data_IF_295650577710
#
_entry.id   IF_295650577710
#
_cell.length_a   1.000
_cell.length_b   1.000
_cell.length_c   1.000
_cell.angle_alpha   90.00
_cell.angle_beta   90.00
_cell.angle_gamma   90.00
#
_symmetry.space_group_name_H-M   'P 1'
#
loop_
_entity.id
_entity.type
_entity.pdbx_description
1 polymer ?
#
# COMPACT_ATOMS: atom_id res chain seq x y z
N UNK A 1 17.43 15.95 -18.22
CA UNK A 1 17.37 17.14 -18.71
C UNK A 1 17.37 18.20 -17.59
N UNK A 2 18.28 19.29 -17.72
CA UNK A 2 18.62 20.15 -16.61
C UNK A 2 17.40 21.41 -16.91
N UNK A 3 17.00 21.61 -16.06
CA UNK A 3 16.22 22.87 -16.23
C UNK A 3 16.50 24.05 -15.46
N UNK A 4 17.12 24.95 -15.96
CA UNK A 4 17.19 26.14 -14.79
C UNK A 4 15.55 26.98 -15.01
N UNK A 5 15.55 27.17 -13.46
CA UNK A 5 14.40 28.16 -13.02
C UNK A 5 14.89 29.31 -12.25
N UNK A 6 14.00 30.51 -13.11
CA UNK A 6 14.14 31.69 -12.34
C UNK A 6 13.10 32.42 -11.32
N UNK A 7 13.04 33.23 -10.61
CA UNK A 7 11.51 33.74 -9.79
C UNK A 7 12.22 35.24 -10.35
N UNK A 8 11.02 35.73 -10.65
CA UNK A 8 10.83 37.63 -10.72
C UNK A 8 9.74 37.52 -9.97
N UNK A 9 10.60 38.91 -8.31
CA UNK A 9 9.18 39.08 -7.63
C UNK A 9 8.28 40.52 -8.32
N UNK A 10 7.48 40.00 -9.08
CA UNK A 10 6.29 40.65 -9.65
C UNK A 10 5.44 42.14 -8.35
N UNK A 11 5.86 41.84 -6.95
CA UNK A 11 6.06 42.95 -6.23
C UNK A 11 6.37 44.25 -6.83
N UNK A 12 7.43 44.24 -6.95
CA UNK A 12 8.59 45.21 -7.62
C UNK A 12 8.75 45.77 -8.56
N UNK A 13 7.25 45.45 -9.80
CA UNK A 13 6.79 46.02 -10.92
C UNK A 13 6.16 46.95 -10.80
N UNK A 14 6.67 48.43 -11.31
CA UNK A 14 5.48 49.91 -11.19
C UNK A 14 4.17 49.23 -11.66
N UNK A 15 3.60 49.43 -10.38
CA UNK A 15 1.69 49.17 -10.32
C UNK A 15 1.30 50.51 -11.48
N UNK A 16 2.06 51.40 -12.06
CA UNK A 16 1.01 52.75 -12.44
C UNK A 16 2.03 52.48 -14.13
N UNK A 17 0.74 52.13 -14.86
CA UNK A 17 1.18 51.88 -16.49
C UNK A 17 1.28 50.81 -16.97
N UNK A 18 0.11 49.93 -17.54
CA UNK A 18 0.10 49.06 -18.67
C UNK A 18 1.13 49.24 -19.16
N UNK A 19 2.36 48.23 -19.38
CA UNK A 19 3.51 48.47 -20.35
C UNK A 19 2.95 48.40 -21.93
N UNK A 20 3.18 49.73 -22.30
CA UNK A 20 2.47 49.75 -23.62
C UNK A 20 3.19 48.66 -24.73
N UNK A 21 2.73 47.65 -25.02
CA UNK A 21 4.16 46.75 -26.10
C UNK A 21 3.97 47.23 -27.10
N UNK A 22 4.68 48.16 -27.08
CA UNK A 22 5.61 48.53 -28.75
C UNK A 22 5.95 47.30 -29.20
N UNK A 23 4.89 47.03 -30.34
CA UNK A 23 4.84 45.87 -31.20
C UNK A 23 5.82 46.66 -32.60
N UNK A 24 7.14 46.38 -32.79
CA UNK A 24 7.76 46.33 -33.41
C UNK A 24 7.61 45.87 -35.29
N UNK A 25 6.49 46.22 -35.42
CA UNK A 25 5.83 45.32 -36.57
C UNK A 25 6.67 44.81 -37.92
N UNK A 26 7.76 45.99 -37.99
CA UNK A 26 8.98 45.70 -38.71
C UNK A 26 9.83 44.29 -38.67
N UNK A 27 10.33 44.38 -37.52
CA UNK A 27 11.51 43.22 -36.46
C UNK A 27 11.23 41.93 -35.80
N UNK A 28 9.72 42.23 -35.32
CA UNK A 28 9.41 41.22 -34.41
C UNK A 28 10.05 40.99 -33.11
N UNK A 29 10.94 42.28 -32.98
CA UNK A 29 11.30 42.02 -31.56
C UNK A 29 10.39 43.03 -30.13
N UNK A 30 10.62 41.95 -29.00
CA UNK A 30 9.79 42.10 -27.95
C UNK A 30 10.38 42.77 -27.22
N UNK A 31 10.12 43.83 -26.45
CA UNK A 31 11.01 44.70 -25.37
C UNK A 31 10.76 43.58 -24.29
N UNK A 32 11.29 43.53 -23.32
CA UNK A 32 11.29 43.07 -21.90
C UNK A 32 11.48 44.15 -20.82
N UNK A 33 10.46 44.40 -19.88
CA UNK A 33 10.53 45.63 -18.83
C UNK A 33 11.13 44.91 -17.99
N UNK A 34 11.93 43.81 -18.15
CA UNK A 34 12.77 42.67 -16.64
C UNK A 34 14.63 43.44 -16.79
N UNK A 35 14.34 44.14 -17.69
CA UNK A 35 15.68 44.15 -18.09
C UNK A 35 16.47 44.33 -16.62
N UNK A 36 16.47 45.18 -15.56
CA UNK A 36 16.82 45.34 -14.75
C UNK A 36 16.36 44.73 -13.09
N UNK A 37 15.85 43.88 -13.56
CA UNK A 37 15.35 43.20 -12.64
C UNK A 37 16.23 41.73 -12.00
N UNK A 38 16.61 42.01 -10.53
CA UNK A 38 17.33 40.61 -9.88
C UNK A 38 16.87 39.59 -10.62
N UNK A 39 17.28 38.81 -10.67
CA UNK A 39 16.96 37.23 -11.05
C UNK A 39 17.37 36.39 -9.41
N UNK A 40 16.38 35.43 -9.14
CA UNK A 40 16.73 34.62 -8.32
C UNK A 40 16.41 33.04 -8.14
N UNK A 41 17.52 32.77 -8.66
CA UNK A 41 17.88 31.13 -8.82
C UNK A 41 17.16 30.56 -8.19
N UNK A 42 16.26 29.30 -8.28
CA UNK A 42 15.95 28.56 -7.75
C UNK A 42 16.33 27.08 -7.94
N UNK A 43 16.53 26.44 -6.83
CA UNK A 43 16.75 24.75 -6.95
C UNK A 43 15.85 24.12 -7.32
N UNK A 44 16.27 23.48 -8.49
CA UNK A 44 15.13 22.19 -8.98
C UNK A 44 16.00 20.94 -8.74
N UNK A 45 14.87 19.99 -8.67
CA UNK A 45 15.17 18.83 -8.59
C UNK A 45 14.42 18.28 -9.57
N UNK A 46 15.66 16.93 -9.98
CA UNK A 46 14.88 16.27 -11.68
C UNK A 46 13.79 15.15 -10.46
N UNK A 47 12.64 15.36 -10.56
CA UNK A 47 11.47 14.14 -10.00
C UNK A 47 10.81 13.12 -10.94
N UNK A 48 12.03 12.93 -12.40
CA UNK A 48 11.01 11.95 -13.64
C UNK A 48 11.27 10.86 -12.58
N UNK A 49 10.46 9.47 -13.04
CA UNK A 49 10.54 8.24 -12.71
C UNK A 49 11.56 7.62 -12.38
N UNK A 50 12.78 7.69 -13.42
CA UNK A 50 14.04 7.38 -13.47
C UNK A 50 15.04 7.22 -12.60
N UNK A 51 14.55 9.35 -12.08
CA UNK A 51 15.56 9.57 -11.00
C UNK A 51 14.83 9.69 -9.93
N UNK A 52 13.61 8.86 -9.51
CA UNK A 52 13.23 9.10 -8.53
C UNK A 52 13.79 7.18 -8.13
N UNK A 53 13.32 6.85 -8.36
CA UNK A 53 13.35 5.12 -8.60
C UNK A 53 14.80 4.96 -8.81
N UNK A 54 15.57 5.55 -9.19
CA UNK A 54 16.64 5.41 -9.79
C UNK A 54 18.04 4.57 -9.20
N UNK A 55 17.49 4.95 -7.69
CA UNK A 55 18.09 3.83 -6.99
C UNK A 55 17.50 2.22 -5.82
N UNK A 56 16.75 2.06 -6.96
CA UNK A 56 16.02 0.55 -6.40
C UNK A 56 14.70 0.84 -6.68
N UNK A 57 13.93 -0.03 -7.02
CA UNK A 57 12.26 -0.50 -7.87
C UNK A 57 12.37 -1.41 -7.61
N UNK A 58 10.94 -2.17 -7.95
CA UNK A 58 10.88 -3.68 -7.54
C UNK A 58 10.80 -3.97 -9.80
N UNK A 59 10.73 -4.68 -9.60
CA UNK A 59 10.34 -5.51 -11.52
C UNK A 59 9.38 -4.58 -12.02
N UNK A 60 9.19 -4.48 -13.85
CA UNK A 60 8.19 -3.36 -14.16
C UNK A 60 7.09 -4.03 -14.32
N UNK A 61 6.74 -5.59 -14.04
CA UNK A 61 5.67 -6.90 -13.83
C UNK A 61 4.79 -6.97 -12.44
N UNK A 62 5.85 -6.02 -11.85
CA UNK A 62 5.09 -5.82 -10.30
C UNK A 62 4.69 -3.72 -10.42
N UNK A 63 5.40 -3.21 -10.51
CA UNK A 63 5.32 -1.95 -10.52
C UNK A 63 4.21 -1.54 -11.25
N UNK A 64 3.63 -2.04 -12.13
CA UNK A 64 2.48 -1.87 -13.33
C UNK A 64 1.16 -2.70 -12.96
N UNK A 65 1.15 -3.58 -11.70
CA UNK A 65 0.28 -4.39 -11.56
C UNK A 65 -0.82 -3.47 -10.69
N UNK A 66 -2.11 -3.56 -11.11
CA UNK A 66 -3.07 -3.20 -9.99
C UNK A 66 -3.49 -3.50 -8.64
N UNK A 67 -2.70 -3.22 -7.65
CA UNK A 67 -2.95 -4.23 -6.30
C UNK A 67 -3.94 -3.57 -5.34
N UNK A 68 -4.46 -4.48 -4.59
CA UNK A 68 -5.62 -3.97 -4.05
C UNK A 68 -5.44 -4.47 -2.26
N UNK A 69 -5.04 -3.57 -0.93
CA UNK A 69 -4.60 -4.30 -0.09
C UNK A 69 -5.58 -4.01 1.04
N UNK A 70 -6.16 -5.32 1.06
CA UNK A 70 -7.34 -5.55 1.84
C UNK A 70 -7.54 -5.21 3.53
N UNK A 71 -7.88 -4.76 4.84
CA UNK A 71 -7.50 -4.78 6.04
C UNK A 71 -5.98 -3.56 5.94
N UNK A 72 -6.22 -2.47 6.49
CA UNK A 72 -4.45 -1.76 6.22
C UNK A 72 -4.40 -1.18 7.96
N UNK A 73 -4.51 -2.18 8.68
CA UNK A 73 -3.81 -2.58 9.52
C UNK A 73 -2.76 -2.23 10.18
N UNK A 74 -1.94 -2.94 11.14
CA UNK A 74 -0.45 -3.11 11.49
C UNK A 74 0.00 -3.34 10.26
N UNK A 75 -0.45 -5.21 9.70
CA UNK A 75 0.26 -5.17 8.21
C UNK A 75 0.24 -4.67 7.04
N UNK A 76 -1.18 -4.56 6.76
CA UNK A 76 -1.21 -3.96 5.34
C UNK A 76 -1.22 -2.33 4.98
N UNK A 77 -0.99 -1.55 6.11
CA UNK A 77 -0.58 -0.09 6.26
C UNK A 77 0.86 -0.29 5.74
N UNK A 78 1.82 -0.82 6.11
CA UNK A 78 3.01 -1.31 5.94
C UNK A 78 3.13 -1.99 4.85
N UNK A 79 2.34 -3.01 4.06
CA UNK A 79 2.08 -3.35 2.81
C UNK A 79 1.87 -2.27 1.78
N UNK A 80 1.04 -1.56 2.09
CA UNK A 80 0.69 -0.24 1.21
C UNK A 80 1.83 0.66 1.06
N UNK A 81 2.37 1.04 2.04
CA UNK A 81 3.61 1.71 1.87
C UNK A 81 5.17 1.34 1.63
N UNK A 82 5.41 0.19 1.33
CA UNK A 82 6.53 -0.70 0.75
C UNK A 82 6.56 -0.79 -0.37
N UNK A 83 5.17 -1.13 -1.15
CA UNK A 83 4.64 -0.91 -2.62
C UNK A 83 4.94 0.09 -2.94
N UNK A 84 4.50 1.09 -2.65
CA UNK A 84 4.59 2.60 -3.23
C UNK A 84 5.90 2.61 -3.13
N UNK A 85 7.24 2.68 -2.09
CA UNK A 85 8.11 2.97 -2.12
C UNK A 85 9.01 1.91 -3.26
N UNK A 86 8.19 0.45 -3.49
CA UNK A 86 8.98 0.42 -4.34
C UNK A 86 9.17 0.47 -5.84
N UNK A 87 7.95 1.31 -5.94
CA UNK A 87 7.78 2.10 -7.16
C UNK A 87 5.92 1.20 -7.69
N UNK A 88 5.32 0.47 -7.34
CA UNK A 88 4.29 0.35 -7.36
C UNK A 88 3.01 1.72 -7.67
N UNK A 89 2.62 1.67 -8.83
CA UNK A 89 1.58 3.00 -9.36
C UNK A 89 0.19 2.86 -8.82
N UNK A 90 -0.22 1.58 -9.08
CA UNK A 90 -1.90 1.79 -8.92
C UNK A 90 -2.33 0.69 -7.78
N UNK A 91 -2.60 1.18 -6.49
CA UNK A 91 -2.70 0.96 -5.22
C UNK A 91 -4.33 1.35 -4.63
N UNK A 92 -4.97 -0.09 -4.83
CA UNK A 92 -6.54 0.11 -4.19
C UNK A 92 -6.27 -0.11 -2.41
N UNK A 93 -6.95 0.52 -1.50
CA UNK A 93 -7.10 -0.10 0.03
C UNK A 93 -8.71 0.02 0.62
N UNK A 94 -8.86 -0.81 1.34
CA UNK A 94 -10.03 -1.44 2.08
C UNK A 94 -9.46 -1.30 3.13
N UNK A 95 -10.63 -0.56 4.42
CA UNK A 95 -10.50 -0.98 5.68
C UNK A 95 -11.64 -0.31 6.03
N UNK A 96 -12.36 -0.71 6.89
CA UNK A 96 -14.05 -0.18 7.34
C UNK A 96 -13.86 0.83 8.48
N UNK A 97 -12.73 0.62 9.59
CA UNK A 97 -12.44 0.85 10.73
C UNK A 97 -11.77 2.32 10.80
N UNK A 98 -12.28 3.31 11.81
CA UNK A 98 -11.15 4.33 12.47
C UNK A 98 -9.86 4.27 12.87
N UNK A 99 -9.65 5.04 12.32
CA UNK A 99 -7.82 4.80 13.19
C UNK A 99 -7.99 5.53 14.58
N UNK A 100 -7.33 4.66 15.24
CA UNK A 100 -7.42 4.53 16.75
C UNK A 100 -5.92 4.91 17.72
N UNK A 101 -5.80 5.67 18.86
CA UNK A 101 -4.42 6.18 19.03
C UNK A 101 -4.11 4.86 19.02
N UNK A 102 -4.43 3.29 19.71
CA UNK A 102 -3.35 2.68 19.61
C UNK A 102 -3.17 1.69 18.44
N UNK A 103 -3.42 2.30 17.34
CA UNK A 103 -3.27 1.67 15.90
C UNK A 103 -1.91 2.10 15.45
N UNK A 104 -1.32 3.41 16.37
CA UNK A 104 0.00 4.22 16.06
C UNK A 104 1.00 3.48 15.86
N UNK A 105 0.99 3.19 17.12
CA UNK A 105 2.52 2.18 17.69
C UNK A 105 2.30 0.97 17.18
N UNK A 106 1.88 0.58 16.01
CA UNK A 106 2.58 -0.80 15.33
C UNK A 106 1.85 -0.64 13.94
N UNK A 107 1.78 0.78 13.62
CA UNK A 107 1.14 0.65 12.00
C UNK A 107 1.94 1.97 11.31
N UNK A 108 1.89 2.19 10.22
CA UNK A 108 1.99 3.61 9.43
C UNK A 108 1.61 4.60 9.35
N UNK A 109 0.39 4.76 10.51
CA UNK A 109 -0.30 5.83 11.14
C UNK A 109 0.26 6.84 11.70
N UNK A 110 0.17 8.20 11.74
CA UNK A 110 1.08 9.40 12.69
C UNK A 110 -0.16 9.25 14.10
N UNK A 111 -0.22 10.35 15.00
CA UNK A 111 -1.02 10.47 15.52
C UNK A 111 -1.68 11.82 15.42
N UNK A 112 -1.51 12.21 14.04
CA UNK A 112 -2.25 13.25 13.57
C UNK A 112 -4.38 12.83 13.57
N UNK A 113 -5.05 13.46 14.12
CA UNK A 113 -6.08 12.76 13.68
C UNK A 113 -6.36 11.73 13.87
N UNK A 114 -6.95 11.42 15.46
CA UNK A 114 -6.40 9.79 15.83
C UNK A 114 -7.81 9.25 15.53
N UNK A 115 -8.48 9.92 15.38
CA UNK A 115 -10.16 9.88 15.21
C UNK A 115 -10.84 9.03 13.72
N UNK A 116 -9.78 9.42 12.49
CA UNK A 116 -9.53 9.90 11.01
C UNK A 116 -10.22 8.05 10.77
N UNK A 117 -11.08 8.45 9.37
CA UNK A 117 -11.13 7.48 8.56
C UNK A 117 -9.76 6.62 8.37
N UNK A 118 -9.07 5.22 8.71
CA UNK A 118 -7.50 5.01 8.13
C UNK A 118 -7.49 5.18 6.73
N UNK A 119 -8.52 4.92 5.86
CA UNK A 119 -8.22 4.83 4.03
C UNK A 119 -7.96 6.21 4.10
N UNK A 120 -8.61 7.66 4.40
CA UNK A 120 -8.59 8.86 3.66
C UNK A 120 -7.29 8.98 4.27
N UNK A 121 -6.33 8.55 5.67
CA UNK A 121 -5.42 9.10 6.38
C UNK A 121 -4.15 8.40 5.74
N UNK A 122 -4.38 6.89 5.16
CA UNK A 122 -3.37 6.27 4.33
C UNK A 122 -3.04 6.40 3.04
N UNK A 123 -4.16 6.60 2.51
CA UNK A 123 -4.44 7.64 0.95
C UNK A 123 -3.34 8.78 0.77
N UNK A 124 -3.73 9.79 1.72
CA UNK A 124 -2.90 10.72 1.73
C UNK A 124 -1.59 10.37 2.20
N UNK A 125 -1.30 9.40 3.38
CA UNK A 125 0.19 9.24 3.54
C UNK A 125 0.92 8.35 2.04
N UNK A 126 0.25 7.80 1.11
CA UNK A 126 0.62 7.11 0.08
C UNK A 126 0.86 8.35 -1.28
N UNK A 127 0.19 8.99 -1.00
CA UNK A 127 0.65 10.24 -2.32
C UNK A 127 1.47 11.54 -1.51
N UNK A 128 2.07 10.96 -0.57
CA UNK A 128 3.13 12.09 -0.75
C UNK A 128 4.30 11.05 -0.37
N UNK A 129 4.14 9.77 -0.67
CA UNK A 129 6.01 9.09 -0.67
C UNK A 129 6.06 9.07 -1.67
N UNK A 130 4.96 8.88 -2.60
CA UNK A 130 5.56 8.91 -4.41
C UNK A 130 4.11 10.22 -5.04
N UNK A 131 4.53 10.74 -6.05
CA UNK A 131 3.64 11.27 -6.65
C UNK A 131 3.31 11.11 -7.90
N UNK A 132 3.43 9.30 -8.34
CA UNK A 132 3.31 8.70 -9.31
C UNK A 132 1.94 7.72 -8.89
N UNK A 133 1.98 7.79 -7.50
CA UNK A 133 0.66 6.62 -7.18
C UNK A 133 -0.34 7.32 -7.21
N UNK A 134 -1.32 6.30 -7.72
CA UNK A 134 -2.63 6.87 -8.05
C UNK A 134 -3.50 5.33 -6.71
N UNK A 135 -3.89 6.24 -5.77
CA UNK A 135 -4.86 5.75 -4.72
C UNK A 135 -6.07 5.35 -5.20
N UNK A 136 -6.36 4.32 -5.14
CA UNK A 136 -8.36 3.80 -5.20
C UNK A 136 -8.56 3.31 -3.58
N UNK A 137 -10.02 3.94 -3.21
CA UNK A 137 -10.50 3.62 -2.47
C UNK A 137 -11.88 3.14 -2.41
N UNK A 138 -12.46 2.03 -1.83
CA UNK A 138 -13.88 1.17 -2.04
C UNK A 138 -14.54 2.12 -0.44
N UNK A 139 -15.84 2.90 -0.78
CA UNK A 139 -16.33 3.67 0.05
C UNK A 139 -17.36 2.10 0.61
N UNK A 140 -17.77 1.30 0.13
CA UNK A 140 -18.95 0.82 0.73
C UNK A 140 -18.01 -0.68 1.47
N UNK A 141 -18.95 -1.57 2.11
CA UNK A 141 -18.86 -2.93 3.00
C UNK A 141 -17.99 -3.69 1.70
N UNK A 142 -16.90 -3.62 1.52
CA UNK A 142 -16.60 -4.84 0.29
C UNK A 142 -15.90 -5.87 1.05
N UNK A 143 -15.73 -6.03 2.13
CA UNK A 143 -15.82 -7.05 2.74
C UNK A 143 -17.23 -8.13 2.84
N UNK A 144 -18.31 -7.11 3.31
CA UNK A 144 -19.69 -8.20 2.92
C UNK A 144 -20.10 -8.56 1.45
N UNK A 145 -19.73 -7.53 0.66
CA UNK A 145 -19.64 -7.86 -0.86
C UNK A 145 -18.78 -9.11 -1.36
N UNK A 146 -18.15 -9.18 -0.31
CA UNK A 146 -16.95 -10.49 -1.05
C UNK A 146 -17.67 -11.77 -0.82
N UNK A 147 -18.21 -11.84 1.39
CA UNK A 147 -19.04 -12.48 1.70
C UNK A 147 -19.91 -12.90 0.60
N UNK A 148 -21.01 -11.54 0.70
CA UNK A 148 -21.96 -12.27 -0.15
C UNK A 148 -22.24 -13.13 -1.30
N UNK A 149 -21.16 -12.49 -2.38
CA UNK A 149 -20.44 -13.12 -3.47
C UNK A 149 -20.30 -14.56 -3.47
N UNK A 150 -19.48 -14.96 -2.49
CA UNK A 150 -18.99 -15.90 -2.24
C UNK A 150 -20.32 -17.55 -1.83
N UNK A 151 -21.32 -16.85 -1.61
CA UNK A 151 -22.68 -17.60 -1.16
C UNK A 151 -23.26 -18.18 -3.17
N UNK A 152 -22.88 -17.18 -4.12
CA UNK A 152 -23.77 -17.31 -5.27
C UNK A 152 -23.46 -18.32 -5.85
N UNK A 153 -24.45 -18.30 -6.72
CA UNK A 153 -23.94 -19.43 -8.15
C UNK A 153 -23.38 -19.23 -9.04
N UNK A 154 -22.45 -20.37 -9.61
CA UNK A 154 -21.73 -19.89 -10.63
C UNK A 154 -21.24 -18.95 -11.52
N UNK A 155 -22.90 -18.43 -12.02
CA UNK A 155 -22.73 -17.88 -13.14
C UNK A 155 -22.54 -16.01 -12.53
N UNK A 156 -23.18 -16.22 -10.93
CA UNK A 156 -22.72 -14.60 -10.25
C UNK A 156 -21.20 -14.60 -9.86
N UNK A 157 -20.65 -15.99 -9.30
CA UNK A 157 -19.21 -15.89 -9.10
C UNK A 157 -18.07 -15.22 -10.65
N UNK A 158 -18.50 -16.36 -11.91
CA UNK A 158 -18.01 -15.51 -12.78
C UNK A 158 -18.07 -14.39 -13.06
N UNK A 159 -19.34 -14.10 -12.64
CA UNK A 159 -19.82 -12.27 -12.93
C UNK A 159 -18.34 -11.47 -13.01
N UNK A 160 -18.72 -11.85 -10.43
CA UNK A 160 -17.53 -11.23 -10.01
C UNK A 160 -16.40 -11.22 -10.17
N UNK A 161 -15.93 -12.21 -10.54
CA UNK A 161 -14.32 -12.99 -11.16
C UNK A 161 -13.85 -11.98 -12.08
N UNK A 162 -14.63 -11.65 -13.28
CA UNK A 162 -14.36 -10.90 -14.25
C UNK A 162 -14.62 -9.31 -14.05
N UNK A 163 -15.33 -8.68 -13.24
CA UNK A 163 -15.34 -7.66 -12.50
C UNK A 163 -13.97 -7.23 -11.84
N UNK A 164 -13.09 -8.18 -11.15
CA UNK A 164 -11.79 -8.43 -10.11
C UNK A 164 -10.96 -8.18 -11.38
N UNK A 165 -10.73 -9.20 -12.19
CA UNK A 165 -10.05 -8.86 -12.74
C UNK A 165 -10.05 -7.83 -14.21
N UNK A 166 -10.50 -7.38 -13.82
CA UNK A 166 -10.94 -5.52 -15.06
C UNK A 166 -10.53 -4.74 -13.95
N UNK A 167 -10.56 -5.16 -12.68
CA UNK A 167 -10.38 -3.88 -12.26
C UNK A 167 -8.72 -4.08 -10.86
N UNK A 168 -8.70 -5.60 -10.85
CA UNK A 168 -6.62 -5.79 -10.24
C UNK A 168 -6.39 -7.09 -10.91
N UNK A 169 -4.80 -7.09 -10.32
CA UNK A 169 -4.16 -7.84 -11.02
C UNK A 169 -3.67 -9.13 -9.65
N UNK A 170 -3.77 -8.28 -8.44
CA UNK A 170 -3.19 -8.94 -7.11
C UNK A 170 -3.90 -8.63 -6.29
N UNK A 171 -4.75 -9.38 -5.05
CA UNK A 171 -5.03 -8.97 -3.64
C UNK A 171 -3.99 -9.55 -2.92
N UNK A 172 -3.66 -8.34 -1.79
CA UNK A 172 -3.13 -8.62 -0.64
C UNK A 172 -4.10 -8.52 0.26
N UNK A 173 -4.77 -9.86 1.18
CA UNK A 173 -5.71 -9.95 2.00
C UNK A 173 -4.95 -9.45 3.57
N UNK A 174 -4.74 -8.82 4.32
CA UNK A 174 -4.50 -8.44 5.78
C UNK A 174 -5.52 -8.18 6.28
N UNK A 175 -6.66 -8.55 6.49
CA UNK A 175 -7.54 -8.57 7.36
C UNK A 175 -7.70 -9.54 8.61
N UNK A 176 -7.23 -10.38 8.37
CA UNK A 176 -7.17 -11.33 9.64
C UNK A 176 -8.39 -11.65 10.32
N UNK A 177 -9.30 -11.54 8.89
CA UNK A 177 -10.80 -11.95 9.12
C UNK A 177 -10.99 -13.68 8.32
N UNK A 178 -11.45 -14.44 9.41
CA UNK A 178 -11.66 -16.04 8.48
C UNK A 178 -12.79 -15.97 7.64
N UNK A 179 -14.03 -15.03 7.57
CA UNK A 179 -14.80 -15.28 7.15
C UNK A 179 -14.31 -14.57 5.65
N UNK A 180 -13.82 -13.87 5.55
CA UNK A 180 -13.13 -12.73 4.45
C UNK A 180 -12.17 -13.72 3.56
N UNK A 181 -11.56 -14.24 3.91
CA UNK A 181 -10.19 -15.32 3.89
C UNK A 181 -10.97 -16.60 3.20
N UNK A 182 -11.61 -17.02 3.90
CA UNK A 182 -12.86 -17.85 3.26
C UNK A 182 -13.60 -17.65 2.25
N UNK A 183 -14.09 -16.62 2.02
CA UNK A 183 -14.68 -16.42 1.20
C UNK A 183 -13.99 -15.91 -0.26
N UNK A 184 -12.97 -15.48 -0.51
CA UNK A 184 -11.83 -14.91 -1.25
C UNK A 184 -11.45 -16.31 -2.13
N UNK A 185 -11.41 -17.37 -0.89
CA UNK A 185 -11.38 -18.85 -1.80
C UNK A 185 -12.38 -19.30 -2.38
N UNK A 186 -13.44 -19.23 -1.78
CA UNK A 186 -14.64 -19.86 -2.40
C UNK A 186 -14.94 -19.43 -3.94
N UNK A 187 -14.22 -17.59 -3.27
CA UNK A 187 -14.41 -17.15 -5.01
C UNK A 187 -14.23 -17.32 -5.96
N UNK A 188 -13.15 -18.00 -5.65
CA UNK A 188 -12.19 -18.46 -7.00
C UNK A 188 -11.59 -17.66 -7.79
N UNK A 189 -11.22 -16.87 -7.73
CA UNK A 189 -11.06 -15.14 -8.35
C UNK A 189 -9.74 -15.75 -9.44
N UNK A 190 -10.18 -15.30 -10.98
CA UNK A 190 -8.87 -15.52 -11.97
C UNK A 190 -7.65 -14.43 -11.90
N UNK A 191 -7.62 -14.34 -10.43
CA UNK A 191 -6.27 -13.61 -10.32
C UNK A 191 -5.35 -13.86 -9.02
N UNK A 192 -4.20 -13.62 -8.83
CA UNK A 192 -3.44 -13.97 -7.62
C UNK A 192 -3.87 -13.38 -6.31
N UNK A 193 -4.03 -13.88 -5.55
CA UNK A 193 -4.45 -13.36 -3.65
C UNK A 193 -3.19 -14.16 -3.15
N UNK A 194 -3.35 -13.16 -1.98
CA UNK A 194 -2.12 -13.84 -0.65
C UNK A 194 -2.34 -12.96 0.42
N UNK A 195 -2.77 -14.16 1.05
CA UNK A 195 -3.04 -13.80 2.64
C UNK A 195 -1.54 -13.55 3.30
N UNK A 196 -1.37 -12.21 4.75
CA UNK A 196 -1.03 -12.29 5.46
C UNK A 196 -1.30 -12.14 6.61
N UNK A 197 -1.01 -13.57 7.42
CA UNK A 197 -1.57 -12.89 8.61
C UNK A 197 -0.30 -13.53 9.89
N UNK A 198 -0.39 -13.11 10.65
CA UNK A 198 0.44 -12.76 12.33
C UNK A 198 -0.14 -14.29 13.19
N UNK A 199 0.86 -14.72 13.83
CA UNK A 199 0.78 -15.87 14.92
C UNK A 199 1.56 -15.34 15.95
N UNK A 200 1.18 -16.13 16.75
CA UNK A 200 2.34 -16.92 18.03
C UNK A 200 2.84 -15.26 18.38
N UNK A 201 2.28 -14.22 18.47
CA UNK A 201 2.54 -12.85 19.47
C UNK A 201 3.55 -12.17 18.42
N UNK A 202 3.34 -12.60 16.86
CA UNK A 202 4.34 -12.24 16.46
C UNK A 202 5.44 -12.91 16.20
N UNK A 203 5.84 -13.95 16.68
CA UNK A 203 6.92 -15.05 16.85
C UNK A 203 6.84 -15.39 14.97
N UNK A 204 5.90 -15.25 14.48
CA UNK A 204 5.21 -16.25 12.99
C UNK A 204 4.17 -14.93 11.96
N UNK A 205 4.86 -14.95 10.89
CA UNK A 205 4.28 -14.56 10.07
C UNK A 205 4.21 -15.61 8.74
N UNK A 206 2.62 -15.85 8.85
CA UNK A 206 1.72 -17.00 7.99
C UNK A 206 1.66 -16.17 6.21
N UNK A 207 2.25 -16.81 5.12
CA UNK A 207 1.88 -16.27 3.83
C UNK A 207 1.34 -17.14 3.53
N UNK A 208 -0.22 -17.23 2.70
CA UNK A 208 -0.64 -18.20 1.58
C UNK A 208 -1.04 -17.54 0.99
N UNK A 209 -1.12 -18.47 -0.62
CA UNK A 209 -1.44 -18.00 -2.04
C UNK A 209 -2.56 -18.84 -2.53
N UNK A 210 -3.43 -18.06 -3.22
CA UNK A 210 -4.77 -19.10 -3.52
C UNK A 210 -4.13 -20.17 -4.35
N UNK A 211 -4.93 -21.22 -4.82
CA UNK A 211 -6.51 -21.33 -4.36
C UNK A 211 -6.58 -22.33 -2.96
N UNK A 212 -5.08 -22.32 -2.17
CA UNK A 212 -5.82 -22.68 -0.81
C UNK A 212 -5.32 -21.69 0.20
N UNK A 213 -5.88 -20.95 0.72
CA UNK A 213 -5.45 -19.65 1.33
C UNK A 213 -6.05 -20.36 3.08
N UNK A 214 -7.45 -20.60 3.01
CA UNK A 214 -8.26 -20.25 4.45
C UNK A 214 -8.12 -21.76 4.71
N UNK A 215 -7.95 -23.10 4.35
CA UNK A 215 -7.21 -24.49 5.14
C UNK A 215 -6.13 -24.52 5.17
N UNK A 216 -4.88 -23.67 4.19
CA UNK A 216 -3.40 -23.42 5.48
C UNK A 216 -3.20 -22.61 5.69
N UNK A 217 -3.73 -21.36 6.55
CA UNK A 217 -3.48 -20.38 7.63
C UNK A 217 -4.57 -21.04 8.58
N UNK A 218 -5.35 -21.84 8.54
CA UNK A 218 -6.51 -21.82 9.56
C UNK A 218 -5.58 -23.67 9.87
N UNK A 219 -5.09 -24.44 9.34
CA UNK A 219 -4.68 -25.31 9.83
C UNK A 219 -3.10 -24.76 10.63
N UNK A 220 -2.23 -23.76 10.05
CA UNK A 220 -1.01 -23.42 10.67
C UNK A 220 -1.99 -22.57 12.38
N UNK A 221 -2.87 -22.02 12.22
CA UNK A 221 -3.27 -21.57 13.49
C UNK A 221 -4.00 -22.55 14.54
N UNK A 222 -4.11 -23.59 13.96
CA UNK A 222 -4.70 -24.61 15.11
C UNK A 222 -3.30 -25.21 15.95
N UNK A 223 -2.25 -25.41 15.06
CA UNK A 223 -1.28 -25.95 15.71
C UNK A 223 -0.15 -24.84 16.12
N UNK A 224 -0.12 -23.76 16.05
CA UNK A 224 0.49 -22.64 16.54
C UNK A 224 0.14 -21.92 17.82
N UNK A 225 -1.10 -22.03 17.79
CA UNK A 225 -1.77 -21.40 19.31
C UNK A 225 -1.74 -21.85 20.74
N UNK A 226 -0.71 -21.17 21.04
CA UNK A 226 -0.85 -21.89 22.56
C UNK A 226 -1.82 -20.96 23.90
N UNK A 227 -2.42 -21.97 24.37
CA UNK A 227 -3.37 -21.49 25.25
C UNK A 227 -2.83 -20.70 26.29
N UNK A 228 -2.28 -19.46 26.03
CA UNK A 228 -1.99 -17.75 26.88
C UNK A 228 -2.90 -17.49 27.59
N UNK A 229 -3.84 -17.98 28.57
CA UNK A 229 -5.08 -17.05 29.07
C UNK A 229 -4.80 -15.59 29.19
N UNK A 230 -3.07 -15.01 29.21
CA UNK A 230 -3.28 -13.65 28.82
C UNK A 230 -2.96 -13.03 27.98
N UNK A 231 -3.67 -13.78 26.87
CA UNK A 231 -3.71 -13.33 25.50
C UNK A 231 -5.02 -12.75 25.14
N UNK A 232 -6.33 -13.48 26.12
CA UNK A 232 -7.89 -13.57 25.60
C UNK A 232 -8.13 -12.08 26.42
N UNK A 233 -7.34 -11.46 26.99
CA UNK A 233 -8.28 -10.66 28.25
C UNK A 233 -7.51 -9.12 27.88
N UNK A 234 -6.72 -8.64 26.94
CA UNK A 234 -6.37 -7.46 26.78
C UNK A 234 -7.23 -6.95 25.50
N UNK A 235 -8.48 -6.12 25.20
CA UNK A 235 -8.89 -5.44 24.54
C UNK A 235 -7.95 -4.40 23.68
N UNK A 236 -7.34 -4.66 22.94
CA UNK A 236 -6.02 -3.38 22.52
C UNK A 236 -6.82 -2.76 21.33
N UNK A 237 -8.43 -2.32 21.37
CA UNK A 237 -8.72 -1.76 20.02
C UNK A 237 -9.14 -2.66 18.95
N UNK A 238 -9.37 -3.88 18.69
CA UNK A 238 -9.70 -4.52 17.66
C UNK A 238 -11.04 -5.73 18.26
N UNK A 239 -11.67 -5.34 17.43
CA UNK A 239 -13.55 -6.47 17.93
C UNK A 239 -12.87 -8.19 18.66
N UNK A 240 -11.47 -8.27 18.34
CA UNK A 240 -11.18 -9.80 18.24
C UNK A 240 -10.26 -9.38 19.81
N UNK A 241 -9.47 -10.52 20.43
CA UNK A 241 -8.42 -10.62 21.05
C UNK A 241 -7.23 -10.67 20.94
N UNK A 242 -6.43 -9.40 20.78
CA UNK A 242 -5.08 -9.55 19.97
C UNK A 242 -4.12 -9.10 21.13
N UNK A 243 -2.82 -10.12 20.42
CA UNK A 243 -1.69 -10.53 21.39
C UNK A 243 -1.04 -9.06 20.91
N UNK A 244 -0.26 -8.68 22.00
CA UNK A 244 1.11 -7.95 22.35
C UNK A 244 1.87 -8.32 20.97
N UNK A 245 2.78 -6.85 20.30
CA UNK A 245 3.16 -7.39 19.21
C UNK A 245 3.70 -5.76 18.84
N UNK A 246 4.93 -5.57 18.86
CA UNK A 246 6.00 -4.70 18.58
C UNK A 246 5.90 -4.15 17.25
N UNK A 247 5.82 -3.30 16.68
CA UNK A 247 6.38 -2.58 15.08
C UNK A 247 7.08 -3.17 14.32
N UNK A 248 8.27 -3.12 15.40
CA UNK A 248 9.46 -3.82 14.66
C UNK A 248 9.38 -5.78 14.86
N UNK A 249 8.38 -6.31 15.22
CA UNK A 249 8.22 -7.57 15.91
C UNK A 249 7.56 -7.59 14.11
N UNK A 250 6.89 -6.55 13.74
CA UNK A 250 5.46 -7.20 12.59
C UNK A 250 6.81 -6.82 11.29
N UNK A 251 6.66 -5.62 11.28
CA UNK A 251 7.80 -4.88 10.17
C UNK A 251 9.02 -6.51 10.00
N UNK A 252 9.81 -6.29 11.05
CA UNK A 252 11.03 -7.26 10.29
C UNK A 252 11.03 -8.47 9.33
N UNK A 253 9.60 -9.11 9.90
CA UNK A 253 9.35 -10.46 9.46
C UNK A 253 8.27 -10.02 7.69
N UNK A 254 7.27 -8.97 7.73
CA UNK A 254 6.71 -8.48 6.69
C UNK A 254 7.27 -8.23 5.53
N UNK A 255 9.09 -7.30 6.12
CA UNK A 255 9.64 -7.04 4.68
C UNK A 255 10.27 -7.87 4.31
N UNK A 256 10.62 -8.88 5.02
CA UNK A 256 11.53 -10.22 4.33
C UNK A 256 10.44 -11.25 3.70
N UNK A 257 9.30 -11.03 4.27
CA UNK A 257 7.91 -12.38 3.42
C UNK A 257 7.89 -11.41 2.18
N UNK A 258 7.08 -9.79 2.15
CA UNK A 258 7.16 -9.15 0.83
C UNK A 258 8.41 -9.16 -0.12
N UNK A 259 9.53 -9.18 -0.04
CA UNK A 259 11.03 -9.78 -0.50
C UNK A 259 10.71 -11.23 -1.45
N UNK A 260 10.10 -12.14 -0.60
CA UNK A 260 10.34 -13.40 -1.12
C UNK A 260 8.29 -13.42 -1.97
N UNK A 261 7.16 -12.56 -1.55
CA UNK A 261 6.25 -12.47 -2.29
C UNK A 261 6.51 -11.74 -3.77
N UNK A 262 7.54 -10.76 -3.52
CA UNK A 262 7.69 -10.02 -5.22
C UNK A 262 8.95 -10.87 -5.81
N UNK A 263 9.81 -11.74 -5.06
CA UNK A 263 10.37 -13.05 -5.73
C UNK A 263 9.31 -13.70 -6.88
N UNK A 264 8.60 -14.37 -6.00
CA UNK A 264 7.63 -15.60 -6.38
C UNK A 264 6.64 -14.65 -7.56
N UNK A 265 5.90 -13.49 -7.28
CA UNK A 265 5.40 -13.15 -8.43
C UNK A 265 5.75 -12.76 -9.43
N UNK A 266 7.24 -12.20 -9.27
CA UNK A 266 8.47 -11.77 -10.74
C UNK A 266 8.80 -13.44 -11.17
N UNK A 267 8.78 -14.35 -11.01
CA UNK A 267 8.65 -15.62 -11.37
C UNK A 267 10.21 -16.25 -10.90
N UNK A 268 11.06 -15.65 -10.42
CA UNK A 268 12.67 -15.89 -9.64
C UNK A 268 12.60 -17.47 -8.67
N UNK A 269 11.19 -17.57 -8.12
CA UNK A 269 11.26 -18.37 -7.37
C UNK A 269 9.90 -19.24 -7.66
N UNK A 270 9.89 -20.62 -7.10
CA UNK A 270 8.81 -20.74 -7.28
C UNK A 270 7.34 -20.51 -6.23
N UNK A 271 6.08 -20.02 -6.68
CA UNK A 271 5.10 -19.93 -5.61
C UNK A 271 4.30 -20.53 -4.96
N UNK A 272 4.84 -20.67 -3.93
CA UNK A 272 4.53 -21.39 -2.52
C UNK A 272 4.29 -20.95 -1.32
N UNK A 273 3.13 -21.48 -0.56
CA UNK A 273 2.71 -21.03 1.12
C UNK A 273 4.30 -21.12 1.93
N UNK A 274 4.20 -20.29 2.62
CA UNK A 274 4.98 -20.50 3.67
C UNK A 274 4.60 -19.71 4.96
N UNK A 275 6.15 -19.86 5.90
CA UNK A 275 5.56 -19.80 7.17
C UNK A 275 7.51 -18.82 7.37
N UNK A 276 7.29 -17.20 7.92
CA UNK A 276 8.59 -17.12 8.77
C UNK A 276 8.62 -16.61 9.99
N UNK A 277 9.31 -17.08 11.06
CA UNK A 277 9.57 -17.21 12.24
C UNK A 277 11.07 -16.73 12.97
N UNK A 278 10.64 -16.21 14.09
CA UNK A 278 11.86 -15.98 14.91
C UNK A 278 12.74 -17.19 15.44
N UNK A 279 13.74 -17.26 15.23
CA UNK A 279 14.67 -18.05 15.72
C UNK A 279 15.89 -17.42 16.43
N UNK A 280 17.08 -18.57 17.55
CA UNK A 280 18.09 -17.32 17.79
C UNK A 280 19.31 -16.92 16.78
N UNK A 281 18.70 -17.66 15.78
CA UNK A 281 20.06 -17.27 14.84
C UNK A 281 19.78 -16.16 13.70
N UNK A 282 18.14 -15.88 13.94
CA UNK A 282 17.60 -14.62 12.91
C UNK A 282 15.88 -15.41 12.30
N UNK A 283 15.93 -14.42 11.40
CA UNK A 283 14.90 -15.08 10.67
C UNK A 283 14.91 -16.69 10.00
N UNK A 284 13.93 -17.38 9.98
CA UNK A 284 13.91 -18.34 9.72
C UNK A 284 12.47 -18.91 8.01
N UNK A 285 12.98 -19.08 7.30
CA UNK A 285 12.09 -19.42 5.90
C UNK A 285 11.78 -20.95 6.27
N UNK A 286 9.86 -21.28 6.35
CA UNK A 286 9.82 -22.84 6.18
C UNK A 286 8.56 -22.70 5.21
N UNK A 287 9.06 -23.36 4.19
CA UNK A 287 8.19 -23.51 3.28
C UNK A 287 7.45 -24.48 3.09
N UNK A 288 6.32 -24.44 2.35
CA UNK A 288 4.94 -25.59 2.95
C UNK A 288 4.40 -25.87 1.84
#
# INVERSE_FOLDING_TARGET
>A
MAWNVAMIDTKSLPTQGVPEYIENHKTGTWLSFFVDQPIQWVMTNDISPEYFFGRGCYPSDIIEKRILVMGIGAIGSIVAQTLVRGGCKNIGIYDFDIKQPGNVCRSEYDFLCPTNDKMNDLARQLERISPYVNVSMFKERFDEYVKWGSQQNSKIKDSIGKAFKESYDLIIDCTTDDDVMYALEQLNLPIDIVNLSISNHANELVCAFSPSIYEFVRGVFTHSITNDPYDVFYPTGCWNPTFKATYNDINSKLQYTLKKIIDMLSGKIMKQNFIISDHANGLHFQPW
#
